data_IF_403793047619
#
_entry.id   IF_403793047619
#
_cell.length_a   1.000
_cell.length_b   1.000
_cell.length_c   1.000
_cell.angle_alpha   90.00
_cell.angle_beta   90.00
_cell.angle_gamma   90.00
#
_symmetry.space_group_name_H-M   'P 1'
#
loop_
_entity.id
_entity.type
_entity.pdbx_description
1 polymer ?
#
# COMPACT_ATOMS: atom_id res chain seq x y z
N UNK A 1 31.46 -28.04 45.63
CA UNK A 1 31.58 -26.36 44.74
C UNK A 1 31.02 -27.28 43.67
N UNK A 2 29.68 -26.83 43.68
CA UNK A 2 28.12 -27.31 42.57
C UNK A 2 27.15 -26.40 42.21
N UNK A 3 27.43 -24.87 42.77
CA UNK A 3 26.94 -24.25 42.26
C UNK A 3 26.62 -23.56 41.43
N UNK A 4 27.84 -23.03 40.39
CA UNK A 4 28.00 -22.18 39.35
C UNK A 4 27.45 -22.84 37.88
N UNK A 5 27.08 -23.85 37.66
CA UNK A 5 26.79 -24.74 36.92
C UNK A 5 25.00 -24.40 36.18
N UNK A 6 24.38 -23.73 37.44
CA UNK A 6 22.75 -23.49 37.23
C UNK A 6 22.68 -21.63 36.10
N UNK A 7 23.71 -21.56 36.45
CA UNK A 7 23.19 -19.85 35.47
C UNK A 7 23.44 -19.98 34.06
N UNK A 8 23.83 -21.22 33.49
CA UNK A 8 24.41 -21.08 31.56
C UNK A 8 22.67 -22.09 30.70
N UNK A 9 21.81 -21.58 31.54
CA UNK A 9 20.64 -22.23 31.23
C UNK A 9 18.94 -21.31 31.22
N UNK A 10 19.75 -19.98 30.53
CA UNK A 10 18.44 -19.01 29.91
C UNK A 10 18.94 -19.63 28.48
N UNK A 11 17.59 -20.10 28.18
CA UNK A 11 17.63 -20.14 26.64
C UNK A 11 17.47 -18.73 26.11
N UNK A 12 18.62 -18.42 25.13
CA UNK A 12 18.56 -17.29 24.61
C UNK A 12 17.63 -17.68 23.36
N UNK A 13 16.26 -17.32 23.90
CA UNK A 13 15.09 -16.70 23.12
C UNK A 13 15.99 -15.80 21.76
N UNK A 14 16.00 -16.63 20.21
CA UNK A 14 16.88 -16.60 19.38
C UNK A 14 15.32 -15.93 18.83
N UNK A 15 15.41 -14.26 18.82
CA UNK A 15 14.46 -13.77 18.26
C UNK A 15 14.84 -13.68 17.25
N UNK A 16 14.12 -14.61 16.18
CA UNK A 16 14.10 -14.68 14.76
C UNK A 16 13.14 -13.04 14.65
N UNK A 17 14.15 -12.25 13.72
CA UNK A 17 14.39 -10.87 13.22
C UNK A 17 13.27 -11.89 12.25
N UNK A 18 11.66 -11.55 11.91
CA UNK A 18 11.53 -12.18 10.73
C UNK A 18 11.47 -10.77 10.37
N UNK A 19 11.93 -10.68 8.85
CA UNK A 19 12.79 -9.29 8.09
C UNK A 19 11.10 -8.71 7.70
N UNK A 20 10.45 -7.98 9.06
CA UNK A 20 8.67 -7.28 8.85
C UNK A 20 9.14 -6.32 7.99
N UNK A 21 9.64 -6.21 6.86
CA UNK A 21 10.18 -4.92 6.30
C UNK A 21 10.69 -3.73 7.34
N UNK A 22 10.46 -2.35 6.70
CA UNK A 22 10.78 -1.19 7.84
C UNK A 22 10.67 0.00 6.85
N UNK A 23 10.09 1.12 7.85
CA UNK A 23 9.77 2.45 7.42
C UNK A 23 10.60 3.27 7.14
N UNK A 24 10.33 4.27 6.34
CA UNK A 24 11.61 5.42 5.89
C UNK A 24 10.65 6.37 5.23
N UNK A 25 11.18 7.50 4.44
CA UNK A 25 10.73 8.63 3.60
C UNK A 25 10.83 7.95 2.25
N UNK A 26 9.67 8.76 1.80
CA UNK A 26 9.22 8.20 0.59
C UNK A 26 10.48 8.80 -0.56
N UNK A 27 11.28 8.04 -1.56
CA UNK A 27 12.10 8.76 -2.41
C UNK A 27 12.07 8.44 -4.23
N UNK A 28 10.84 7.99 -4.02
CA UNK A 28 10.22 7.68 -5.57
C UNK A 28 9.37 9.11 -5.83
N UNK A 29 9.56 9.05 -7.46
CA UNK A 29 8.88 10.05 -8.00
C UNK A 29 7.34 9.78 -8.58
N UNK A 30 7.13 8.20 -8.98
CA UNK A 30 5.65 8.57 -9.44
C UNK A 30 4.79 8.97 -8.16
N UNK A 31 4.79 8.71 -6.80
CA UNK A 31 4.08 8.70 -6.15
C UNK A 31 4.17 9.90 -4.98
N UNK A 32 5.41 10.71 -5.26
CA UNK A 32 5.58 11.93 -4.65
C UNK A 32 4.77 13.25 -4.15
N UNK A 33 3.63 13.26 -4.68
CA UNK A 33 2.32 14.30 -4.92
C UNK A 33 1.46 13.53 -3.95
N UNK A 34 1.39 12.34 -3.45
CA UNK A 34 0.15 11.12 -2.91
C UNK A 34 0.52 10.59 -1.65
N UNK A 35 1.57 10.55 -1.50
CA UNK A 35 2.00 10.31 -0.21
C UNK A 35 2.17 11.26 0.86
N UNK A 36 2.13 11.92 1.85
CA UNK A 36 2.37 12.73 3.08
C UNK A 36 3.91 12.84 2.89
N UNK A 37 4.61 13.97 3.09
CA UNK A 37 5.66 14.27 3.01
C UNK A 37 6.63 14.11 3.72
N UNK A 38 5.34 14.38 5.43
CA UNK A 38 6.01 14.03 6.64
C UNK A 38 5.96 13.27 7.59
N UNK A 39 5.68 11.97 6.71
CA UNK A 39 5.39 10.62 7.10
C UNK A 39 5.98 9.57 6.66
N UNK A 40 6.61 8.61 7.01
CA UNK A 40 7.22 7.48 6.32
C UNK A 40 6.16 6.23 5.87
N UNK A 41 6.61 5.85 4.65
CA UNK A 41 6.19 5.12 4.42
C UNK A 41 6.80 3.38 4.77
N UNK A 42 5.90 2.12 4.56
CA UNK A 42 6.43 1.27 4.41
C UNK A 42 6.99 0.38 3.15
N UNK A 43 8.11 -0.21 3.73
CA UNK A 43 9.03 -1.29 2.40
C UNK A 43 8.83 -2.39 3.26
N UNK A 44 8.48 -3.35 2.01
CA UNK A 44 8.65 -4.70 2.08
C UNK A 44 10.38 -5.44 2.66
N UNK A 45 10.64 -6.29 2.34
CA UNK A 45 11.96 -6.85 2.50
C UNK A 45 12.82 -6.21 1.13
N UNK A 46 12.18 -6.56 -0.08
CA UNK A 46 12.61 -6.60 -1.40
C UNK A 46 12.86 -5.08 -1.85
N UNK A 47 12.25 -4.07 -0.62
CA UNK A 47 12.59 -2.77 -0.59
C UNK A 47 11.75 -1.80 -1.57
N UNK A 48 12.03 -0.38 -1.57
CA UNK A 48 11.12 0.03 -2.67
C UNK A 48 10.97 0.55 -3.75
N UNK A 49 12.22 -0.01 -4.30
CA UNK A 49 12.64 -0.41 -5.73
C UNK A 49 11.42 -0.90 -6.59
N UNK A 50 11.35 -2.25 -6.41
CA UNK A 50 10.45 -3.36 -7.41
C UNK A 50 8.69 -2.48 -7.09
N UNK A 51 8.72 -1.85 -6.17
CA UNK A 51 6.91 -1.24 -6.17
C UNK A 51 7.07 -0.25 -6.82
N UNK A 52 7.90 0.88 -6.73
CA UNK A 52 8.62 2.26 -7.61
C UNK A 52 8.02 1.36 -8.97
N UNK A 53 9.11 0.64 -9.37
CA UNK A 53 8.90 -0.39 -10.58
C UNK A 53 7.56 -0.37 -11.34
N UNK A 54 7.31 -1.17 -10.69
CA UNK A 54 5.58 -1.91 -10.70
C UNK A 54 4.49 -0.73 -10.65
N UNK A 55 4.40 0.20 -9.65
CA UNK A 55 3.76 1.45 -9.56
C UNK A 55 3.85 2.30 -10.72
N UNK A 56 5.13 2.37 -11.55
CA UNK A 56 5.50 2.90 -12.90
C UNK A 56 4.78 2.47 -13.56
N UNK A 57 5.02 1.11 -14.21
CA UNK A 57 4.21 0.65 -15.59
C UNK A 57 2.42 1.20 -14.94
N UNK A 58 2.23 0.68 -13.87
CA UNK A 58 0.49 0.43 -13.71
C UNK A 58 0.37 1.91 -13.80
N UNK A 59 1.03 3.07 -13.41
CA UNK A 59 0.85 4.60 -13.93
C UNK A 59 0.44 4.46 -15.86
N UNK A 60 1.45 4.75 -16.43
CA UNK A 60 1.24 4.25 -17.64
C UNK A 60 0.90 3.82 -18.63
N UNK A 61 0.48 2.36 -18.16
CA UNK A 61 -0.64 1.28 -18.46
C UNK A 61 -1.69 1.54 -18.14
N UNK A 62 -2.41 2.15 -17.04
CA UNK A 62 -3.63 1.95 -16.41
C UNK A 62 -3.85 3.46 -16.16
N UNK A 63 -3.38 4.27 -15.51
CA UNK A 63 -4.00 5.40 -14.53
C UNK A 63 -4.11 6.26 -15.71
N UNK A 64 -2.76 6.85 -16.66
CA UNK A 64 -3.29 8.14 -17.85
C UNK A 64 -4.62 7.54 -18.57
N UNK A 65 -4.73 6.23 -18.75
CA UNK A 65 -5.70 5.99 -19.67
C UNK A 65 -7.27 6.30 -18.96
N UNK A 66 -7.40 6.64 -17.72
CA UNK A 66 -8.96 7.13 -17.12
C UNK A 66 -9.11 8.18 -17.10
N UNK A 67 -10.15 8.80 -17.54
CA UNK A 67 -10.68 10.04 -17.65
C UNK A 67 -10.97 10.68 -15.63
N UNK A 68 -11.58 12.14 -16.18
CA UNK A 68 -11.56 12.51 -14.36
C UNK A 68 -13.35 11.92 -13.94
N UNK A 69 -13.92 12.00 -12.61
CA UNK A 69 -12.53 11.88 -11.88
C UNK A 69 -12.25 10.43 -11.62
N UNK A 70 -12.08 9.29 -11.72
CA UNK A 70 -11.29 8.17 -11.74
C UNK A 70 -10.11 8.34 -11.65
N UNK A 71 -9.38 8.80 -12.80
CA UNK A 71 -7.70 9.47 -12.63
C UNK A 71 -7.73 9.44 -11.54
N UNK A 72 -7.97 10.76 -10.92
CA UNK A 72 -7.21 10.98 -9.52
C UNK A 72 -7.82 10.43 -8.39
N UNK A 73 -8.55 10.04 -8.37
CA UNK A 73 -9.14 9.20 -7.26
C UNK A 73 -8.28 7.52 -7.63
N UNK A 74 -7.90 7.16 -8.58
CA UNK A 74 -6.65 6.16 -9.35
C UNK A 74 -5.62 6.23 -8.24
N UNK A 75 -5.12 7.25 -9.54
CA UNK A 75 -3.92 7.96 -8.92
C UNK A 75 -3.22 7.62 -7.24
N UNK A 76 -3.96 8.46 -5.95
CA UNK A 76 -4.30 8.36 -5.30
C UNK A 76 -4.24 6.71 -4.26
N UNK A 77 -4.95 6.15 -4.85
CA UNK A 77 -4.91 4.78 -4.34
C UNK A 77 -4.34 4.04 -4.40
N UNK A 78 -3.84 4.09 -5.87
CA UNK A 78 -2.59 3.43 -6.69
C UNK A 78 -1.18 3.20 -5.67
N UNK A 79 -0.89 4.68 -5.57
CA UNK A 79 0.47 5.25 -4.53
C UNK A 79 0.03 4.79 -2.89
N UNK A 80 -1.52 4.91 -2.23
CA UNK A 80 -1.11 4.76 -1.02
C UNK A 80 -1.55 3.12 -0.72
N UNK A 81 -2.06 2.62 -2.23
CA UNK A 81 -1.48 0.84 -1.83
C UNK A 81 0.16 0.59 -1.99
N UNK A 82 0.83 1.10 -2.78
CA UNK A 82 2.04 0.57 -3.14
C UNK A 82 3.16 1.47 -1.47
N UNK A 83 2.89 2.38 -1.68
CA UNK A 83 3.76 3.15 -0.14
C UNK A 83 2.49 2.95 1.25
N UNK A 84 1.98 2.44 1.41
CA UNK A 84 1.59 2.66 2.82
C UNK A 84 2.32 3.54 3.68
N UNK A 85 1.19 4.50 4.17
CA UNK A 85 1.50 5.06 5.63
C UNK A 85 2.15 3.86 7.14
N UNK A 86 2.94 4.16 7.35
CA UNK A 86 4.01 3.08 8.38
C UNK A 86 3.49 3.94 9.78
N UNK A 87 2.79 2.85 10.33
CA UNK A 87 2.92 3.19 12.39
C UNK A 87 4.23 2.86 12.89
N UNK A 88 5.07 3.13 13.64
CA UNK A 88 6.19 2.24 14.02
C UNK A 88 6.80 1.43 12.82
N UNK A 89 6.66 -0.05 13.22
CA UNK A 89 7.22 -0.80 11.74
C UNK A 89 6.23 -1.25 11.44
N UNK A 90 5.01 -1.15 11.51
CA UNK A 90 4.07 -1.65 10.19
C UNK A 90 3.05 -1.02 9.53
N UNK A 91 2.78 -1.68 8.43
CA UNK A 91 2.25 -0.81 7.49
C UNK A 91 0.96 -0.64 7.90
N UNK A 92 -0.02 0.59 7.72
CA UNK A 92 -1.61 1.08 7.94
C UNK A 92 -2.02 0.78 7.05
N UNK A 93 -3.55 -0.04 7.21
CA UNK A 93 -4.57 -0.47 6.49
C UNK A 93 -4.89 0.17 5.21
N UNK A 94 -5.10 0.20 4.34
CA UNK A 94 -5.82 0.95 3.32
C UNK A 94 -7.52 0.88 4.12
N UNK A 95 -8.18 1.59 4.02
CA UNK A 95 -9.44 2.04 4.11
C UNK A 95 -10.08 0.73 3.02
N UNK A 96 -11.27 -0.06 3.83
CA UNK A 96 -12.04 -0.34 3.13
C UNK A 96 -13.40 0.63 1.74
N UNK A 97 -13.38 1.32 2.63
CA UNK A 97 -14.89 2.52 1.93
C UNK A 97 -14.02 3.35 1.41
N UNK A 98 -12.73 3.44 1.37
CA UNK A 98 -11.97 3.97 0.21
C UNK A 98 -11.56 3.45 -0.77
N UNK A 99 -11.35 2.06 -0.81
CA UNK A 99 -11.05 1.77 -1.88
C UNK A 99 -12.54 1.04 -2.60
N UNK A 100 -13.75 0.67 -1.66
CA UNK A 100 -14.68 0.81 -2.69
C UNK A 100 -15.59 2.32 -3.01
N UNK A 101 -15.30 3.09 -2.50
CA UNK A 101 -15.64 4.63 -3.20
C UNK A 101 -14.57 4.69 -4.19
N UNK A 102 -13.49 4.15 -4.60
CA UNK A 102 -12.54 4.38 -6.10
C UNK A 102 -13.35 3.25 -7.10
N UNK A 103 -13.22 2.11 -6.71
CA UNK A 103 -14.25 1.25 -7.35
C UNK A 103 -15.37 1.78 -8.16
N UNK A 104 -16.65 1.59 -6.75
CA UNK A 104 -18.00 1.87 -7.10
C UNK A 104 -18.51 3.46 -7.59
N UNK A 105 -17.37 4.19 -6.88
CA UNK A 105 -18.21 5.66 -7.12
C UNK A 105 -17.23 6.19 -8.35
N UNK A 106 -16.00 6.31 -8.14
CA UNK A 106 -15.26 7.43 -8.71
C UNK A 106 -14.87 6.51 -10.23
N UNK A 107 -14.78 5.32 -10.08
CA UNK A 107 -14.48 4.43 -11.68
C UNK A 107 -14.88 3.69 -12.19
N UNK A 108 -16.71 3.44 -11.61
CA UNK A 108 -17.81 2.54 -11.94
C UNK A 108 -17.43 2.65 -13.32
N UNK A 109 -17.36 3.01 -14.41
CA UNK A 109 -17.69 3.03 -15.92
C UNK A 109 -15.92 2.13 -16.13
N UNK A 110 -15.23 2.87 -15.92
CA UNK A 110 -13.62 2.55 -16.21
C UNK A 110 -13.32 1.17 -15.37
N UNK A 111 -13.39 0.77 -14.74
CA UNK A 111 -13.58 -0.66 -13.55
C UNK A 111 -13.39 -1.79 -14.53
N UNK A 112 -13.86 -1.78 -15.34
CA UNK A 112 -13.95 -2.83 -16.08
C UNK A 112 -12.44 -3.10 -17.04
N UNK A 113 -12.20 -1.93 -17.68
CA UNK A 113 -10.54 -1.76 -18.18
C UNK A 113 -9.66 -1.80 -16.94
N UNK A 114 -9.73 -1.31 -15.21
CA UNK A 114 -8.53 -1.56 -14.43
C UNK A 114 -8.91 -3.16 -14.31
N UNK A 115 -9.91 -4.05 -14.09
CA UNK A 115 -9.74 -5.78 -13.89
C UNK A 115 -9.18 -6.25 -15.66
N UNK A 116 -9.52 -6.06 -17.16
CA UNK A 116 -9.01 -6.19 -17.80
C UNK A 116 -7.49 -6.16 -18.13
N UNK A 117 -6.63 -5.19 -17.62
CA UNK A 117 -5.42 -4.94 -17.91
C UNK A 117 -4.74 -5.75 -16.45
N UNK A 118 -5.12 -6.06 -15.49
CA UNK A 118 -4.85 -7.11 -14.53
C UNK A 118 -4.69 -8.33 -15.11
N UNK A 119 -5.72 -8.98 -15.83
CA UNK A 119 -5.62 -10.43 -16.37
C UNK A 119 -4.41 -10.49 -17.21
N UNK A 120 -4.06 -9.43 -18.26
CA UNK A 120 -3.15 -9.66 -18.97
C UNK A 120 -1.51 -9.95 -18.65
N UNK A 121 -1.00 -9.56 -17.50
CA UNK A 121 0.29 -10.16 -16.85
C UNK A 121 0.20 -9.22 -15.55
N UNK A 122 -0.28 -8.68 -14.65
CA UNK A 122 -0.08 -8.24 -13.26
C UNK A 122 -0.93 -8.70 -12.27
N UNK A 123 -0.76 -9.64 -12.16
CA UNK A 123 -1.65 -11.02 -11.45
C UNK A 123 -1.11 -11.04 -10.18
N UNK A 124 -0.22 -10.02 -9.60
CA UNK A 124 0.79 -9.91 -8.60
C UNK A 124 1.07 -8.63 -7.75
N UNK A 125 0.15 -7.43 -8.75
CA UNK A 125 0.61 -6.15 -8.58
C UNK A 125 -0.52 -5.86 -6.98
N UNK A 126 -0.09 -5.23 -5.80
CA UNK A 126 -0.32 -4.93 -4.88
C UNK A 126 -1.46 -3.70 -5.14
N UNK A 127 -1.14 -2.84 -6.18
CA UNK A 127 -1.96 -2.05 -6.56
C UNK A 127 -3.08 -1.93 -7.53
N UNK A 128 -3.30 -3.55 -8.34
CA UNK A 128 -3.72 -3.83 -9.21
C UNK A 128 -5.46 -4.15 -8.07
N UNK A 129 -5.96 -3.93 -7.73
CA UNK A 129 -7.13 -3.88 -6.89
C UNK A 129 -8.31 -4.95 -7.70
N UNK A 130 -8.21 -6.07 -7.04
CA UNK A 130 -9.32 -6.89 -6.47
C UNK A 130 -9.45 -7.64 -5.11
N UNK A 131 -10.93 -7.01 -4.85
CA UNK A 131 -11.44 -7.63 -3.46
C UNK A 131 -10.56 -6.49 -2.49
N UNK A 132 -11.78 -4.71 -2.66
CA UNK A 132 -11.79 -4.38 -1.20
C UNK A 132 -12.32 -5.07 -0.51
N UNK A 133 -12.39 -6.73 -0.59
CA UNK A 133 -13.06 -7.20 0.29
C UNK A 133 -11.88 -7.98 1.27
N UNK A 134 -10.81 -7.68 0.94
CA UNK A 134 -9.68 -8.19 1.85
C UNK A 134 -8.95 -7.29 2.48
N UNK A 135 -9.56 -5.62 2.43
CA UNK A 135 -9.59 -4.85 3.38
C UNK A 135 -10.12 -4.46 4.71
N UNK A 136 -9.66 -4.00 5.70
CA UNK A 136 -10.37 -4.05 7.08
C UNK A 136 -11.59 -2.53 6.61
N UNK A 137 -12.79 -2.30 7.23
CA UNK A 137 -13.56 -1.38 7.61
C UNK A 137 -12.23 -0.22 8.36
N UNK A 138 -13.26 0.97 7.80
CA UNK A 138 -12.61 2.32 8.69
C UNK A 138 -12.23 2.18 10.31
N UNK A 139 -11.49 2.35 10.59
CA UNK A 139 -11.42 2.41 12.12
C UNK A 139 -9.88 3.50 12.38
N UNK A 140 -9.49 3.84 13.58
CA UNK A 140 -9.10 5.36 13.49
C UNK A 140 -6.95 4.63 12.89
N UNK A 141 -6.99 3.64 12.95
CA UNK A 141 -5.41 3.11 12.28
C UNK A 141 -5.39 2.58 11.08
N UNK A 142 -6.30 3.43 10.68
CA UNK A 142 -5.88 3.09 9.19
C UNK A 142 -5.90 4.36 8.23
N UNK A 143 -5.50 4.31 6.96
CA UNK A 143 -5.43 5.36 5.87
C UNK A 143 -6.47 5.75 4.92
N UNK A 144 -6.86 6.91 5.26
CA UNK A 144 -8.25 7.55 4.96
C UNK A 144 -7.75 8.30 3.72
N UNK A 145 -8.28 8.24 2.66
CA UNK A 145 -8.29 9.00 1.50
C UNK A 145 -9.18 10.13 1.49
N UNK A 146 -8.16 11.15 1.48
CA UNK A 146 -8.97 12.80 1.89
C UNK A 146 -9.65 13.08 -0.03
N UNK A 147 -10.33 12.69 -0.53
CA UNK A 147 -10.68 13.26 -1.75
C UNK A 147 -11.21 14.74 -1.46
N UNK A 148 -10.65 15.97 -1.69
CA UNK A 148 -11.17 16.78 -1.96
C UNK A 148 -12.46 17.04 -2.16
N UNK A 149 -13.60 17.68 -2.26
CA UNK A 149 -14.80 17.76 -2.20
C UNK A 149 -15.00 18.14 -4.27
N UNK A 150 -15.04 16.98 -5.00
CA UNK A 150 -15.86 17.32 -6.86
C UNK A 150 -16.47 18.46 -6.37
N UNK A 151 -16.38 19.31 -7.63
CA UNK A 151 -18.22 19.88 -7.85
C UNK A 151 -18.67 18.93 -8.49
N UNK A 152 -20.02 18.86 -7.76
CA UNK A 152 -21.34 18.05 -8.76
C UNK A 152 -22.01 18.45 -10.16
#
# INVERSE_FOLDING_TARGET
MHFIIFLLLLPLKIVSATADGYCGVYHGEVCKNYVDNTKSVWYNTSGGYENEVITAGLWEELIVTLDEPCRSAAEKLLCIYAFPECNVSKPLPLCYEDCVAVNKLFCYKEWAEVEDKKSGGCSSSPGATSDCQTVPSCQSTQIRLHYAHTPR
#
